data_IF_476120572390
#
_entry.id   IF_476120572390
#
_cell.length_a   1.000
_cell.length_b   1.000
_cell.length_c   1.000
_cell.angle_alpha   90.00
_cell.angle_beta   90.00
_cell.angle_gamma   90.00
#
_symmetry.space_group_name_H-M   'P 1'
#
loop_
_entity.id
_entity.type
_entity.pdbx_description
1 polymer ?
#
# COMPACT_ATOMS: atom_id res chain seq x y z
N UNK A 1 5.06 -12.95 22.40
CA UNK A 1 6.20 -12.44 21.36
C UNK A 1 6.30 -13.62 20.49
N UNK A 2 6.44 -13.65 19.53
CA UNK A 2 6.31 -14.65 17.73
C UNK A 2 7.78 -13.94 17.11
N UNK A 3 8.91 -14.90 17.24
CA UNK A 3 10.42 -14.50 16.79
C UNK A 3 9.87 -14.31 15.20
N UNK A 4 10.03 -13.99 14.50
CA UNK A 4 10.09 -13.76 13.69
C UNK A 4 11.25 -14.09 12.83
N UNK A 5 11.19 -15.44 12.37
CA UNK A 5 12.78 -16.38 12.10
C UNK A 5 13.21 -16.04 10.74
N UNK A 6 12.79 -15.33 10.30
CA UNK A 6 13.00 -14.94 8.53
C UNK A 6 14.59 -13.87 8.55
N UNK A 7 15.00 -14.18 7.55
CA UNK A 7 16.21 -13.47 7.06
C UNK A 7 15.64 -12.09 6.83
N UNK A 8 16.72 -11.36 7.44
CA UNK A 8 16.33 -9.86 7.28
C UNK A 8 16.12 -9.23 6.14
N UNK A 9 14.64 -8.59 5.75
CA UNK A 9 14.59 -7.78 4.31
C UNK A 9 15.26 -7.32 3.66
N UNK A 10 15.84 -7.36 2.32
CA UNK A 10 16.29 -6.95 1.93
C UNK A 10 16.78 -5.11 2.13
N UNK A 11 17.79 -4.78 1.62
CA UNK A 11 17.71 -3.29 2.02
C UNK A 11 17.10 -2.79 0.90
N UNK A 12 16.61 -1.18 0.96
CA UNK A 12 15.97 -0.67 0.35
C UNK A 12 17.04 -0.09 -1.21
N UNK A 13 16.82 -0.62 -2.34
CA UNK A 13 16.88 0.09 -3.48
C UNK A 13 16.99 1.58 -4.00
N UNK A 14 17.36 2.59 -4.50
CA UNK A 14 17.39 3.83 -5.11
C UNK A 14 17.82 3.93 -6.41
N UNK A 15 16.70 4.76 -7.21
CA UNK A 15 17.36 4.98 -8.49
C UNK A 15 16.79 6.68 -8.91
N UNK A 16 16.13 6.93 -9.97
CA UNK A 16 15.72 8.55 -10.11
C UNK A 16 14.28 8.55 -9.45
N UNK A 17 14.86 9.29 -8.27
CA UNK A 17 13.17 9.56 -7.33
C UNK A 17 12.58 8.45 -6.77
N UNK A 18 12.77 7.12 -7.04
CA UNK A 18 12.04 5.84 -6.59
C UNK A 18 12.82 5.25 -6.10
N UNK A 19 12.77 4.24 -5.02
CA UNK A 19 13.03 2.86 -4.48
C UNK A 19 12.26 1.62 -4.36
N UNK A 20 13.07 0.91 -4.29
CA UNK A 20 13.00 -0.37 -4.78
C UNK A 20 12.87 -1.22 -3.26
N UNK A 21 12.15 -1.92 -1.89
CA UNK A 21 11.54 -2.82 -1.50
C UNK A 21 11.21 -3.97 -1.80
N UNK A 22 11.68 -4.78 -1.24
CA UNK A 22 11.24 -6.26 -0.91
C UNK A 22 10.76 -6.29 0.62
N UNK A 23 9.50 -6.50 0.40
CA UNK A 23 8.90 -6.80 1.94
C UNK A 23 8.82 -8.15 2.64
N UNK A 24 8.57 -8.82 3.30
CA UNK A 24 8.44 -9.88 3.95
C UNK A 24 7.49 -10.89 3.44
N UNK A 25 6.98 -10.47 2.61
CA UNK A 25 5.93 -11.31 1.76
C UNK A 25 6.83 -12.16 0.42
N UNK A 26 8.43 -11.64 0.55
CA UNK A 26 9.07 -11.78 -0.93
C UNK A 26 8.89 -10.94 -2.37
N UNK A 27 7.62 -10.26 -2.20
CA UNK A 27 7.83 -9.50 -3.27
C UNK A 27 8.47 -7.99 -3.55
N UNK A 28 8.57 -7.58 -4.53
CA UNK A 28 9.29 -6.37 -5.19
C UNK A 28 8.28 -5.48 -5.17
N UNK A 29 8.02 -4.41 -4.58
CA UNK A 29 8.11 -3.13 -4.82
C UNK A 29 8.74 -1.58 -4.91
N UNK A 30 7.96 -0.80 -5.89
CA UNK A 30 8.43 0.67 -6.68
C UNK A 30 7.61 1.24 -5.67
N UNK A 31 8.40 2.41 -4.95
CA UNK A 31 7.53 3.13 -4.22
C UNK A 31 8.63 4.79 -4.41
N UNK A 32 7.67 5.55 -3.62
CA UNK A 32 7.90 6.87 -3.41
C UNK A 32 7.68 7.39 -2.12
N UNK A 33 8.00 8.04 -1.43
CA UNK A 33 7.53 8.74 0.08
C UNK A 33 7.68 10.13 0.04
N UNK A 34 6.66 11.06 0.45
CA UNK A 34 7.69 12.36 0.93
C UNK A 34 6.48 13.00 2.14
N UNK A 35 7.22 14.34 2.61
CA UNK A 35 6.63 14.92 3.57
C UNK A 35 6.90 16.34 3.87
N UNK A 36 6.09 17.29 3.55
CA UNK A 36 5.89 18.79 3.28
C UNK A 36 5.14 18.88 4.27
N UNK A 37 5.45 20.00 4.97
CA UNK A 37 4.63 21.26 5.71
C UNK A 37 3.45 20.46 6.07
N UNK A 38 2.30 19.96 6.91
CA UNK A 38 0.91 19.92 6.41
C UNK A 38 0.51 18.37 5.71
N UNK A 39 1.41 17.87 4.84
CA UNK A 39 1.25 16.79 3.96
C UNK A 39 2.47 15.40 4.34
N UNK A 40 1.46 14.54 4.03
CA UNK A 40 2.62 13.34 3.86
C UNK A 40 1.63 12.81 2.83
N UNK A 41 3.02 11.62 2.23
CA UNK A 41 2.19 10.57 1.04
C UNK A 41 3.42 9.56 0.79
N UNK A 42 2.89 8.32 0.86
CA UNK A 42 3.46 7.18 0.15
C UNK A 42 2.68 6.59 -0.85
N UNK A 43 3.25 6.28 -1.47
CA UNK A 43 3.18 5.31 -3.24
C UNK A 43 3.85 3.88 -3.06
N UNK A 44 3.24 2.65 -3.43
CA UNK A 44 3.96 1.72 -3.90
C UNK A 44 3.07 1.39 -5.21
N UNK A 45 3.94 1.12 -5.97
CA UNK A 45 3.17 -0.24 -7.17
C UNK A 45 4.18 -1.44 -6.85
N UNK A 46 3.36 -2.92 -7.56
CA UNK A 46 4.05 -3.81 -7.62
C UNK A 46 4.93 -3.63 -8.80
N UNK A 47 5.73 -4.59 -8.42
CA UNK A 47 7.05 -4.94 -9.53
C UNK A 47 6.50 -5.33 -11.22
N UNK A 48 5.02 -5.83 -10.89
CA UNK A 48 4.50 -6.14 -12.16
C UNK A 48 3.71 -4.76 -13.03
N UNK A 49 3.67 -3.24 -11.79
CA UNK A 49 2.93 -2.29 -12.76
C UNK A 49 1.41 -3.02 -12.42
N UNK A 50 0.84 -3.65 -12.16
CA UNK A 50 -0.74 -4.51 -12.01
C UNK A 50 -1.52 -4.03 -10.64
N UNK A 51 -0.74 -3.46 -9.59
CA UNK A 51 -1.33 -2.31 -8.79
C UNK A 51 -0.71 -1.29 -8.47
N UNK A 52 -1.31 -0.27 -8.46
CA UNK A 52 -0.69 1.06 -7.57
C UNK A 52 -1.83 1.71 -6.31
N UNK A 53 -1.31 1.85 -5.11
CA UNK A 53 -1.56 2.45 -4.08
C UNK A 53 -0.97 3.82 -3.81
N UNK A 54 -1.55 4.87 -3.68
CA UNK A 54 -1.61 6.29 -3.58
C UNK A 54 -1.79 6.84 -2.22
N UNK A 55 -1.50 6.93 -0.87
CA UNK A 55 -1.89 7.49 0.15
C UNK A 55 -1.85 8.94 0.71
N UNK A 56 -2.46 9.92 0.38
CA UNK A 56 -2.00 11.16 0.60
C UNK A 56 -3.43 11.92 2.01
N UNK A 57 -2.39 11.96 3.51
CA UNK A 57 -3.05 12.38 4.36
C UNK A 57 -2.33 14.08 4.55
N UNK A 58 -2.98 14.68 5.50
CA UNK A 58 -2.50 15.95 6.33
C UNK A 58 -1.65 15.35 7.63
N UNK A 59 -0.51 16.05 7.74
CA UNK A 59 0.48 15.39 8.60
C UNK A 59 1.84 15.93 8.25
N UNK A 60 2.60 15.79 9.17
CA UNK A 60 4.60 15.58 8.95
C UNK A 60 5.37 14.99 9.82
N UNK A 61 5.80 14.24 8.67
CA UNK A 61 6.82 12.93 9.22
C UNK A 61 8.17 13.59 9.57
N UNK A 62 8.57 14.94 8.97
CA UNK A 62 9.88 15.86 9.22
C UNK A 62 10.03 15.71 10.67
N UNK A 63 9.35 16.30 11.72
CA UNK A 63 9.73 16.26 13.71
C UNK A 63 9.87 14.90 13.51
N UNK A 64 10.91 14.59 14.22
CA UNK A 64 11.14 13.23 14.82
C UNK A 64 10.74 13.78 16.13
N UNK A 65 9.01 13.00 16.22
CA UNK A 65 8.68 13.33 17.69
C UNK A 65 7.60 12.14 17.45
N UNK A 66 7.14 11.19 18.61
CA UNK A 66 6.75 10.37 18.42
C UNK A 66 5.04 10.44 17.67
N UNK A 67 4.69 11.34 17.97
CA UNK A 67 3.54 11.67 16.14
C UNK A 67 4.08 11.51 15.09
N UNK A 68 5.30 11.74 14.29
CA UNK A 68 5.28 11.27 13.13
C UNK A 68 5.81 10.31 13.16
N UNK A 69 6.02 9.50 14.20
CA UNK A 69 6.59 8.15 14.13
C UNK A 69 5.16 7.20 13.85
N UNK A 70 4.02 7.21 14.71
CA UNK A 70 2.47 7.11 14.67
C UNK A 70 1.99 7.28 13.22
N UNK A 71 2.60 8.23 12.68
CA UNK A 71 1.75 8.71 11.32
C UNK A 71 2.63 7.99 10.22
N UNK A 72 3.38 7.41 9.77
CA UNK A 72 4.58 6.75 9.27
C UNK A 72 4.17 5.73 9.67
N UNK A 73 4.11 4.69 10.37
CA UNK A 73 3.61 3.49 10.85
C UNK A 73 2.41 3.55 10.76
N UNK A 74 1.16 3.96 10.52
CA UNK A 74 -0.13 4.16 10.12
C UNK A 74 -0.28 4.36 8.39
N UNK A 75 0.53 4.98 8.13
CA UNK A 75 -0.11 5.04 7.05
C UNK A 75 0.71 3.37 5.73
N UNK A 76 1.92 3.28 6.80
CA UNK A 76 2.47 1.99 6.23
C UNK A 76 1.33 0.74 5.97
N UNK A 77 0.98 0.49 7.37
CA UNK A 77 -0.28 -0.40 7.56
C UNK A 77 -1.77 0.04 6.81
N UNK A 78 -2.08 0.88 6.50
CA UNK A 78 -3.29 1.11 5.84
C UNK A 78 -2.38 1.28 4.73
N UNK A 79 -1.48 1.37 3.92
CA UNK A 79 -1.48 1.38 2.56
C UNK A 79 -1.17 -0.30 1.79
N UNK A 80 -0.52 -0.59 2.89
CA UNK A 80 -0.10 -2.39 2.89
C UNK A 80 -1.59 -3.13 2.75
N UNK A 81 -2.05 -2.59 3.73
CA UNK A 81 -3.89 -3.55 3.68
C UNK A 81 -4.79 -3.12 2.02
N UNK A 82 -4.84 -1.60 2.14
CA UNK A 82 -4.79 -1.37 0.80
C UNK A 82 -4.51 -2.48 -0.37
N UNK A 83 -3.07 -2.02 -0.40
CA UNK A 83 -2.58 -3.06 -1.48
C UNK A 83 -3.08 -4.54 -1.67
N UNK A 84 -3.08 -4.99 -0.37
CA UNK A 84 -3.72 -7.00 -0.46
C UNK A 84 -4.78 -6.86 -1.10
N UNK A 85 -5.36 -5.85 -0.36
CA UNK A 85 -7.28 -5.65 -0.93
C UNK A 85 -7.46 -5.87 -2.70
N UNK A 86 -6.92 -5.00 -3.30
CA UNK A 86 -6.69 -4.57 -4.79
C UNK A 86 -5.61 -5.69 -5.43
N UNK A 87 -4.65 -6.22 -4.83
CA UNK A 87 -4.17 -7.34 -5.39
C UNK A 87 -4.58 -8.53 -5.57
N UNK A 88 -5.55 -8.94 -4.87
CA UNK A 88 -6.84 -10.28 -4.71
C UNK A 88 -7.30 -10.40 -5.45
N UNK A 89 -8.28 -9.09 -6.26
CA UNK A 89 -9.13 -8.40 -6.96
C UNK A 89 -8.82 -9.07 -8.60
N UNK A 90 -7.42 -8.63 -8.85
CA UNK A 90 -6.84 -8.37 -10.08
C UNK A 90 -6.60 -10.27 -10.70
N UNK A 91 -6.47 -11.05 -9.94
CA UNK A 91 -5.78 -12.84 -9.50
C UNK A 91 -8.27 -12.95 -9.91
N UNK A 92 -8.74 -12.84 -9.40
CA UNK A 92 -9.99 -13.16 -9.36
C UNK A 92 -10.70 -12.78 -10.43
N UNK A 93 -10.43 -11.17 -11.12
CA UNK A 93 -10.95 -11.08 -12.47
C UNK A 93 -10.59 -11.72 -13.64
N UNK A 94 -9.36 -12.30 -13.75
CA UNK A 94 -8.75 -13.31 -14.95
C UNK A 94 -9.46 -14.46 -14.79
N UNK A 95 -9.93 -14.78 -13.80
CA UNK A 95 -10.21 -16.20 -14.24
C UNK A 95 -11.77 -16.58 -14.03
N UNK A 96 -12.31 -15.21 -14.55
CA UNK A 96 -14.11 -15.50 -15.18
C UNK A 96 -14.58 -14.49 -15.75
N UNK A 97 -14.08 -14.92 -16.81
CA UNK A 97 -14.33 -14.54 -18.50
C UNK A 97 -16.04 -15.71 -18.66
N UNK A 98 -16.80 -15.03 -17.92
CA UNK A 98 -18.06 -15.67 -18.45
C UNK A 98 -18.84 -14.02 -18.55
N UNK A 99 -19.50 -13.69 -20.31
CA UNK A 99 -20.23 -12.37 -20.63
C UNK A 99 -21.44 -12.31 -19.24
N UNK A 100 -21.36 -11.45 -18.87
CA UNK A 100 -22.50 -10.53 -18.28
C UNK A 100 -22.48 -9.30 -18.42
N UNK A 101 -23.62 -8.79 -18.62
CA UNK A 101 -23.76 -7.44 -19.07
C UNK A 101 -24.15 -6.37 -18.05
N UNK A 102 -23.77 -4.86 -18.33
CA UNK A 102 -23.20 -3.97 -17.36
C UNK A 102 -24.44 -3.68 -16.52
N UNK A 103 -24.27 -2.95 -15.56
CA UNK A 103 -24.85 -2.08 -14.71
C UNK A 103 -24.23 -1.39 -14.29
N UNK A 104 -23.42 0.12 -14.08
CA UNK A 104 -23.04 0.84 -13.67
C UNK A 104 -23.59 1.66 -12.36
N UNK A 105 -23.07 1.15 -11.07
CA UNK A 105 -23.80 1.90 -9.79
C UNK A 105 -22.09 1.93 -8.67
N UNK A 106 -21.67 2.91 -8.62
CA UNK A 106 -21.11 3.12 -7.04
C UNK A 106 -21.28 3.51 -6.26
N UNK A 107 -21.59 2.48 -4.82
CA UNK A 107 -21.55 3.40 -3.24
C UNK A 107 -20.49 3.21 -3.21
N UNK A 108 -19.91 4.84 -2.64
CA UNK A 108 -18.88 5.31 -1.67
C UNK A 108 -18.83 5.13 0.07
N UNK A 109 -18.38 4.41 0.24
CA UNK A 109 -18.39 3.42 1.73
C UNK A 109 -17.23 4.10 2.66
N UNK A 110 -17.35 4.66 3.97
CA UNK A 110 -16.37 5.24 4.46
C UNK A 110 -16.09 4.50 5.68
N UNK A 111 -16.08 3.20 5.77
CA UNK A 111 -15.38 2.43 6.91
C UNK A 111 -14.45 1.51 6.67
N UNK A 112 -13.29 1.92 6.86
CA UNK A 112 -11.76 1.14 6.66
C UNK A 112 -11.86 0.39 7.49
N UNK A 113 -12.35 -0.36 8.16
CA UNK A 113 -12.45 -0.81 9.11
C UNK A 113 -13.06 -2.56 9.08
N UNK A 114 -13.66 -2.63 7.71
CA UNK A 114 -13.97 -4.29 7.14
C UNK A 114 -13.66 -4.27 5.93
N UNK A 115 -12.57 -3.76 5.33
CA UNK A 115 -12.25 -3.89 3.87
C UNK A 115 -12.01 -4.72 3.24
N UNK A 116 -11.88 -5.85 3.01
CA UNK A 116 -11.58 -6.74 1.88
C UNK A 116 -12.93 -8.27 1.84
N UNK A 117 -14.35 -7.83 2.59
CA UNK A 117 -15.35 -8.77 2.76
C UNK A 117 -16.51 -8.33 1.44
N UNK A 118 -16.50 -9.60 0.39
CA UNK A 118 -17.55 -9.87 -0.22
C UNK A 118 -18.63 -9.61 0.51
#
# INVERSE_FOLDING_TARGET
>A
NSTLTGPPPPPTAFGLSWYWRTMSNGRRYIGHSGSLPGMVHLMLIDEKNSVGVIVLTNGDTNEPNGVSRGISQTLAEIHMSLFQCFETDVVNMSTTTTPATSTNTLPISTNLTSSCQK
#
